data_IF_736127538170
#
_entry.id   IF_736127538170
#
_cell.length_a   1.000
_cell.length_b   1.000
_cell.length_c   1.000
_cell.angle_alpha   90.00
_cell.angle_beta   90.00
_cell.angle_gamma   90.00
#
_symmetry.space_group_name_H-M   'P 1'
#
loop_
_entity.id
_entity.type
_entity.pdbx_description
1 polymer ?
#
# COMPACT_ATOMS: atom_id res chain seq x y z
N UNK A 1 85.68 -2.17 -15.70
CA UNK A 1 84.53 -2.44 -16.34
C UNK A 1 83.66 -1.45 -15.21
N UNK A 2 82.67 -0.76 -15.54
CA UNK A 2 81.88 0.64 -15.73
C UNK A 2 80.32 -0.28 -15.08
N UNK A 3 79.93 -0.33 -13.96
CA UNK A 3 79.01 -0.36 -13.35
C UNK A 3 77.91 0.62 -13.30
N UNK A 4 77.39 0.72 -14.01
CA UNK A 4 75.92 1.78 -14.36
C UNK A 4 74.49 1.22 -13.95
N UNK A 5 73.95 2.14 -12.75
CA UNK A 5 73.03 1.90 -12.03
C UNK A 5 72.09 2.74 -12.51
N UNK A 6 70.74 1.60 -12.77
CA UNK A 6 69.73 2.09 -13.24
C UNK A 6 68.60 2.35 -11.81
N UNK A 7 68.47 3.49 -11.83
CA UNK A 7 67.04 4.12 -11.35
C UNK A 7 65.99 4.18 -11.82
N UNK A 8 64.74 2.76 -10.87
CA UNK A 8 63.58 2.44 -11.01
C UNK A 8 63.08 3.88 -10.52
N UNK A 9 62.25 4.17 -11.21
CA UNK A 9 61.37 5.36 -11.04
C UNK A 9 60.23 4.93 -10.61
N UNK A 10 59.51 4.38 -9.39
CA UNK A 10 58.14 4.32 -8.66
C UNK A 10 57.12 5.07 -9.65
N UNK A 11 55.95 4.70 -10.07
CA UNK A 11 55.13 5.37 -10.72
C UNK A 11 53.84 5.47 -9.80
N UNK A 12 53.79 6.39 -8.95
CA UNK A 12 52.46 6.27 -8.24
C UNK A 12 51.18 6.34 -8.90
N UNK A 13 50.72 5.54 -8.39
CA UNK A 13 49.46 4.95 -8.91
C UNK A 13 48.44 6.02 -8.35
N UNK A 14 47.48 6.97 -8.54
CA UNK A 14 46.59 7.53 -7.75
C UNK A 14 45.61 7.19 -7.78
N UNK A 15 45.09 6.54 -6.85
CA UNK A 15 43.74 5.97 -7.05
C UNK A 15 42.54 6.90 -6.67
N UNK A 16 42.00 7.24 -7.81
CA UNK A 16 40.90 7.62 -8.30
C UNK A 16 39.79 7.09 -7.18
N UNK A 17 38.82 7.52 -6.43
CA UNK A 17 37.94 6.53 -5.54
C UNK A 17 36.94 7.31 -6.23
N UNK A 18 35.82 6.10 -7.03
CA UNK A 18 34.98 6.32 -7.86
C UNK A 18 33.89 6.61 -6.72
N UNK A 19 33.24 8.08 -6.28
CA UNK A 19 31.83 8.13 -5.70
C UNK A 19 30.73 7.67 -6.53
N UNK A 20 30.86 6.65 -6.93
CA UNK A 20 29.36 5.87 -7.29
C UNK A 20 28.37 6.60 -5.69
N UNK A 21 27.13 7.28 -7.03
CA UNK A 21 25.80 7.43 -6.61
C UNK A 21 25.65 7.00 -5.38
N UNK A 22 25.58 6.96 -4.54
CA UNK A 22 24.39 6.24 -3.64
C UNK A 22 23.10 6.61 -3.59
N UNK A 23 22.41 5.38 -4.17
CA UNK A 23 20.53 5.34 -4.39
C UNK A 23 20.31 5.40 -3.15
N UNK A 24 19.52 6.67 -3.19
CA UNK A 24 18.66 7.00 -1.87
C UNK A 24 17.72 6.07 -1.88
N UNK A 25 18.14 5.32 -0.62
CA UNK A 25 16.79 4.09 -0.10
C UNK A 25 15.70 5.29 -0.36
N UNK A 26 14.64 4.23 -0.75
CA UNK A 26 12.85 4.96 -1.08
C UNK A 26 12.64 4.46 0.92
N UNK A 27 12.32 5.45 1.39
CA UNK A 27 12.04 5.03 2.87
C UNK A 27 10.56 4.03 2.60
N UNK A 28 10.05 4.24 1.15
CA UNK A 28 8.55 3.45 1.35
C UNK A 28 9.15 2.07 0.19
N UNK A 29 9.66 1.00 0.69
CA UNK A 29 9.34 0.20 -0.02
C UNK A 29 7.79 -0.46 0.37
N UNK A 30 6.75 -0.62 -0.98
CA UNK A 30 5.71 -1.59 -0.98
C UNK A 30 5.83 -2.31 0.20
N UNK A 31 5.17 -2.97 1.14
CA UNK A 31 5.29 -4.08 2.29
C UNK A 31 4.54 -5.05 0.97
N UNK A 32 4.85 -6.33 1.55
CA UNK A 32 4.03 -7.44 1.38
C UNK A 32 2.54 -7.12 1.55
N UNK A 33 1.98 -7.08 0.27
CA UNK A 33 0.52 -7.36 0.31
C UNK A 33 0.06 -7.39 -1.26
N UNK A 34 -1.21 -7.29 -1.12
CA UNK A 34 -1.76 -7.29 -2.95
C UNK A 34 -1.65 -6.35 -3.54
N UNK A 35 -1.43 -6.88 -4.86
CA UNK A 35 -0.99 -6.03 -6.30
C UNK A 35 -1.54 -4.75 -6.13
N UNK A 36 -0.97 -3.49 -6.06
CA UNK A 36 -2.15 -2.80 -6.30
C UNK A 36 -3.14 -2.27 -7.31
N UNK A 37 -4.16 -2.10 -7.57
CA UNK A 37 -4.82 -1.94 -8.76
C UNK A 37 -6.46 -2.06 -8.94
N UNK A 38 -6.98 -2.07 -9.91
CA UNK A 38 -8.97 -2.33 -10.00
C UNK A 38 -8.93 -3.38 -9.90
N UNK A 39 -9.88 -4.28 -8.78
CA UNK A 39 -10.12 -5.73 -9.21
C UNK A 39 -11.54 -4.97 -9.12
N UNK A 40 -12.55 -6.77 -9.84
CA UNK A 40 -13.77 -6.42 -10.07
C UNK A 40 -14.39 -7.94 -9.71
N UNK A 41 -15.41 -7.79 -8.96
CA UNK A 41 -16.41 -9.31 -8.49
C UNK A 41 -16.36 -10.58 -9.71
N UNK A 42 -16.10 -11.36 -9.23
CA UNK A 42 -15.96 -12.51 -10.31
C UNK A 42 -17.07 -13.16 -10.22
N UNK A 43 -18.64 -12.88 -9.47
CA UNK A 43 -20.04 -12.87 -9.19
C UNK A 43 -20.21 -11.74 -10.01
N UNK A 44 -20.79 -11.76 -11.34
CA UNK A 44 -21.61 -10.89 -12.30
C UNK A 44 -23.23 -10.19 -11.33
N UNK A 45 -23.66 -10.68 -10.72
CA UNK A 45 -24.87 -11.27 -10.47
C UNK A 45 -24.73 -10.54 -8.77
N UNK A 46 -23.90 -10.38 -8.22
CA UNK A 46 -23.42 -9.93 -7.31
C UNK A 46 -24.41 -8.69 -6.43
N UNK A 47 -24.84 -8.99 -5.53
CA UNK A 47 -25.54 -7.70 -4.69
C UNK A 47 -24.91 -6.87 -3.55
N UNK A 48 -23.75 -7.35 -3.28
CA UNK A 48 -22.67 -6.49 -2.49
C UNK A 48 -21.72 -5.83 -3.16
N UNK A 49 -20.43 -6.28 -2.75
CA UNK A 49 -19.45 -5.40 -3.63
C UNK A 49 -19.25 -5.58 -5.29
N UNK A 50 -19.11 -4.54 -6.14
CA UNK A 50 -18.89 -4.93 -7.34
C UNK A 50 -17.70 -4.57 -7.91
N UNK A 51 -17.05 -3.60 -7.32
CA UNK A 51 -15.73 -3.07 -7.43
C UNK A 51 -14.91 -2.64 -6.36
N UNK A 52 -13.71 -3.18 -6.53
CA UNK A 52 -12.58 -2.52 -5.28
C UNK A 52 -11.88 -2.07 -6.45
N UNK A 53 -11.10 -0.80 -5.72
CA UNK A 53 -9.47 -0.79 -5.79
C UNK A 53 -8.29 -0.78 -4.55
N UNK A 54 -7.00 -0.84 -4.99
CA UNK A 54 -5.92 -0.95 -3.84
C UNK A 54 -5.01 -0.06 -4.39
N UNK A 55 -4.95 0.70 -3.36
CA UNK A 55 -3.91 1.45 -3.82
C UNK A 55 -2.53 1.80 -2.71
N UNK A 56 -1.42 1.30 -2.96
CA UNK A 56 -0.56 1.70 -1.92
C UNK A 56 0.40 3.08 -1.88
N UNK A 57 -0.27 3.51 -0.70
CA UNK A 57 0.56 5.24 -1.10
C UNK A 57 1.63 5.43 0.22
N UNK A 58 3.13 6.18 -0.40
CA UNK A 58 3.95 6.82 0.00
C UNK A 58 3.70 7.81 0.63
N UNK A 59 3.27 8.34 1.74
CA UNK A 59 3.01 9.23 2.24
C UNK A 59 3.76 10.11 2.64
N UNK A 60 3.23 11.28 3.18
CA UNK A 60 4.46 11.96 3.57
C UNK A 60 3.66 12.28 5.13
N UNK A 61 4.79 12.62 6.28
CA UNK A 61 4.58 12.82 7.75
C UNK A 61 5.19 14.64 8.15
N UNK A 62 4.34 15.30 8.34
CA UNK A 62 4.92 16.37 9.48
C UNK A 62 5.01 16.23 10.83
N UNK A 63 6.04 16.43 11.73
CA UNK A 63 6.62 16.69 12.63
C UNK A 63 6.65 18.24 12.98
N UNK A 64 6.06 18.76 14.44
CA UNK A 64 6.56 20.16 14.97
C UNK A 64 7.36 20.11 15.44
N UNK A 65 8.20 21.12 15.21
CA UNK A 65 9.09 21.08 15.84
C UNK A 65 9.35 22.19 17.19
N UNK A 66 9.94 22.37 18.01
CA UNK A 66 9.91 23.11 19.40
C UNK A 66 10.39 24.77 19.03
N UNK A 67 10.56 25.18 18.46
CA UNK A 67 10.14 26.45 17.14
C UNK A 67 8.57 26.66 16.95
N UNK A 68 7.95 26.14 16.54
CA UNK A 68 6.80 26.26 16.18
C UNK A 68 6.41 25.98 14.56
N UNK A 69 7.64 25.78 13.44
CA UNK A 69 8.38 25.55 12.40
C UNK A 69 7.07 23.78 12.50
N UNK A 70 7.43 23.58 10.71
CA UNK A 70 7.04 21.89 10.54
C UNK A 70 7.94 21.46 9.58
N UNK A 71 8.81 20.21 10.18
CA UNK A 71 9.63 19.21 9.59
C UNK A 71 8.52 18.31 8.31
N UNK A 72 9.06 18.11 6.81
CA UNK A 72 8.08 17.12 6.17
C UNK A 72 8.62 15.67 6.23
N UNK A 73 8.65 14.95 6.22
CA UNK A 73 9.46 13.86 5.83
C UNK A 73 8.56 12.74 4.81
N UNK A 74 9.45 12.98 3.75
CA UNK A 74 8.57 11.77 2.68
C UNK A 74 9.05 10.64 2.92
N UNK A 75 7.57 9.65 2.75
CA UNK A 75 7.92 8.25 2.51
C UNK A 75 7.75 8.05 3.90
N UNK A 76 7.28 8.70 5.40
CA UNK A 76 7.13 8.44 6.60
C UNK A 76 6.09 7.82 6.92
N UNK A 77 5.19 8.00 6.18
CA UNK A 77 3.82 7.16 6.30
C UNK A 77 3.32 6.29 5.27
N UNK A 78 3.88 5.22 5.12
CA UNK A 78 3.48 4.08 4.42
C UNK A 78 2.15 3.70 4.34
N UNK A 79 0.70 3.59 3.76
CA UNK A 79 -0.05 2.83 3.73
C UNK A 79 -0.67 3.04 2.84
N UNK A 80 -1.69 1.55 3.20
CA UNK A 80 -3.11 1.16 1.65
C UNK A 80 -3.80 1.85 1.83
N UNK A 81 -4.44 2.09 0.93
CA UNK A 81 -6.07 2.51 0.64
C UNK A 81 -6.78 1.59 -0.12
N UNK A 82 -8.61 1.53 0.44
CA UNK A 82 -8.72 1.02 -0.49
C UNK A 82 -10.21 1.73 -0.97
N UNK A 83 -10.39 1.20 -2.20
CA UNK A 83 -12.10 1.79 -2.29
C UNK A 83 -12.94 0.73 -2.60
N UNK A 84 -14.49 1.14 -2.67
CA UNK A 84 -15.03 0.10 -2.82
C UNK A 84 -16.65 0.50 -3.46
N UNK A 85 -17.21 -0.11 -4.01
CA UNK A 85 -18.47 0.27 -5.15
C UNK A 85 -19.39 -0.79 -4.81
N UNK A 86 -20.69 -0.55 -4.21
CA UNK A 86 -21.44 -1.33 -3.65
C UNK A 86 -22.41 -1.77 -5.14
N UNK A 87 -23.01 -2.66 -5.12
CA UNK A 87 -24.20 -2.93 -6.45
C UNK A 87 -25.17 -1.97 -6.01
N UNK A 88 -25.47 -1.10 -6.88
CA UNK A 88 -26.73 -0.01 -6.72
C UNK A 88 -27.34 0.06 -8.24
N UNK A 89 -28.30 0.76 -8.39
CA UNK A 89 -28.68 1.19 -9.40
C UNK A 89 -29.02 2.19 -9.44
N UNK A 90 -28.98 3.27 -10.74
CA UNK A 90 -28.70 2.67 -11.83
C UNK A 90 -26.75 1.91 -12.59
N UNK A 91 -26.23 2.57 -11.45
CA UNK A 91 -24.68 2.72 -10.96
C UNK A 91 -24.51 2.13 -9.76
N UNK A 92 -23.32 1.97 -9.93
CA UNK A 92 -22.56 1.31 -8.61
C UNK A 92 -22.63 2.26 -7.37
N UNK A 93 -22.85 2.07 -6.45
CA UNK A 93 -22.55 3.39 -5.55
C UNK A 93 -21.11 3.53 -5.36
N UNK A 94 -20.77 4.44 -5.14
CA UNK A 94 -18.72 4.48 -4.76
C UNK A 94 -19.16 4.32 -2.46
N UNK A 95 -18.42 3.79 -2.57
CA UNK A 95 -18.66 3.77 -0.77
C UNK A 95 -16.78 4.99 -0.57
N UNK A 96 -16.37 5.62 -1.53
CA UNK A 96 -15.16 6.31 -1.07
C UNK A 96 -13.90 5.28 -1.12
N UNK A 97 -12.93 6.21 -0.53
CA UNK A 97 -11.61 5.65 0.12
C UNK A 97 -11.71 5.64 1.66
N UNK A 98 -10.57 4.29 2.42
CA UNK A 98 -9.94 4.23 3.68
C UNK A 98 -8.73 4.29 3.24
N UNK A 99 -7.98 4.33 4.71
CA UNK A 99 -6.87 3.87 4.87
C UNK A 99 -7.24 2.45 5.17
N UNK A 100 -6.54 1.68 4.70
CA UNK A 100 -6.44 0.34 5.29
C UNK A 100 -4.85 0.30 5.88
N UNK A 101 -4.61 -0.61 6.91
CA UNK A 101 -3.73 -1.36 7.66
C UNK A 101 -3.63 -2.88 7.31
N UNK A 102 -1.86 -2.97 7.02
CA UNK A 102 -1.53 -4.56 7.14
C UNK A 102 -1.85 -4.72 7.94
N UNK A 103 -2.88 -6.38 8.36
CA UNK A 103 -2.73 -7.10 9.53
C UNK A 103 -1.74 -8.17 9.30
N UNK A 104 -0.54 -8.20 10.14
CA UNK A 104 0.63 -9.16 10.00
C UNK A 104 -0.10 -10.11 10.27
N UNK A 105 -0.56 -10.75 11.78
CA UNK A 105 -1.46 -11.63 12.03
C UNK A 105 -2.70 -12.05 11.47
N UNK A 106 -2.79 -13.18 10.05
CA UNK A 106 -3.28 -13.72 9.18
C UNK A 106 -3.55 -13.04 7.81
N UNK A 107 -2.14 -12.06 7.55
CA UNK A 107 -1.76 -11.07 6.77
C UNK A 107 -3.00 -10.78 5.66
N UNK A 108 -3.70 -10.06 5.95
CA UNK A 108 -4.46 -9.34 5.24
C UNK A 108 -4.75 -7.61 5.36
N UNK A 109 -5.15 -6.72 4.34
CA UNK A 109 -5.94 -5.45 4.58
C UNK A 109 -7.01 -5.40 5.22
N UNK A 110 -6.47 -4.13 6.13
CA UNK A 110 -8.16 -4.17 7.24
C UNK A 110 -8.49 -2.62 7.21
N UNK A 111 -9.39 -2.53 6.72
CA UNK A 111 -10.19 -0.91 6.32
C UNK A 111 -11.65 -0.63 7.39
N UNK A 112 -12.37 0.64 7.64
CA UNK A 112 -13.38 0.48 7.93
C UNK A 112 -13.95 1.86 7.50
N UNK A 113 -15.18 1.77 6.94
CA UNK A 113 -16.35 2.34 6.55
C UNK A 113 -17.40 2.67 7.48
N UNK A 114 -17.49 4.12 7.85
CA UNK A 114 -18.77 4.48 8.59
C UNK A 114 -19.67 5.54 7.66
N UNK A 115 -20.78 5.10 7.52
CA UNK A 115 -21.90 5.42 6.18
C UNK A 115 -22.87 6.05 7.03
N UNK A 116 -22.72 5.79 8.40
CA UNK A 116 -23.72 7.13 9.16
C UNK A 116 -24.98 6.02 9.67
N UNK A 117 -24.97 5.31 8.75
CA UNK A 117 -26.22 4.38 9.35
C UNK A 117 -25.36 2.60 9.05
N UNK A 118 -24.87 2.51 8.92
CA UNK A 118 -23.76 1.36 9.24
C UNK A 118 -22.29 1.40 9.10
N UNK A 119 -21.40 0.75 10.38
CA UNK A 119 -20.32 0.71 10.16
C UNK A 119 -19.93 -0.85 9.34
N UNK A 120 -18.52 -0.52 9.03
CA UNK A 120 -18.19 -1.74 7.79
C UNK A 120 -16.72 -1.79 8.40
N UNK A 121 -16.86 -3.26 8.22
CA UNK A 121 -15.40 -3.20 8.60
C UNK A 121 -14.87 -4.57 7.71
N UNK A 122 -13.75 -4.11 6.92
CA UNK A 122 -13.64 -4.91 5.51
C UNK A 122 -12.33 -5.47 6.04
N UNK A 123 -11.62 -7.06 5.42
CA UNK A 123 -10.45 -7.81 5.40
C UNK A 123 -10.37 -8.14 3.81
N UNK A 124 -9.56 -7.89 3.34
CA UNK A 124 -8.85 -8.52 1.88
C UNK A 124 -7.85 -8.83 2.11
N UNK A 125 -8.32 -10.60 1.70
CA UNK A 125 -7.09 -11.74 1.99
C UNK A 125 -6.66 -11.65 0.34
N UNK A 126 -4.75 -11.45 0.69
CA UNK A 126 -4.84 -12.50 -0.88
C UNK A 126 -4.85 -13.86 -0.67
N UNK A 127 -5.66 -14.37 -2.32
CA UNK A 127 -5.63 -15.83 -2.56
C UNK A 127 -5.06 -16.29 -3.36
N UNK A 128 -3.48 -15.04 -3.91
CA UNK A 128 -3.04 -15.33 -5.58
C UNK A 128 -2.84 -13.89 -5.48
N UNK A 129 -2.25 -13.99 -6.87
CA UNK A 129 -1.34 -12.68 -7.29
C UNK A 129 -2.56 -11.61 -7.66
N UNK A 130 -3.26 -12.23 -8.85
CA UNK A 130 -4.22 -11.73 -9.12
C UNK A 130 -5.84 -11.42 -8.45
N UNK A 131 -5.88 -12.03 -7.30
CA UNK A 131 -7.26 -12.83 -6.52
C UNK A 131 -7.08 -12.48 -5.40
N UNK A 132 -8.38 -11.99 -4.42
CA UNK A 132 -8.56 -11.22 -2.96
C UNK A 132 -9.98 -12.08 -2.93
N UNK A 133 -9.97 -12.51 -1.74
CA UNK A 133 -11.41 -12.83 -0.69
C UNK A 133 -11.48 -11.52 0.44
N UNK A 134 -12.55 -10.37 0.20
CA UNK A 134 -13.17 -9.92 0.91
C UNK A 134 -14.47 -10.19 1.80
N UNK A 135 -14.25 -10.04 2.90
CA UNK A 135 -14.63 -10.08 4.12
C UNK A 135 -15.21 -8.92 4.53
N UNK A 136 -16.71 -8.49 4.79
CA UNK A 136 -17.08 -7.42 5.32
C UNK A 136 -18.27 -7.55 5.89
N UNK A 137 -18.14 -7.26 7.31
CA UNK A 137 -18.89 -7.24 8.47
C UNK A 137 -19.63 -5.77 8.18
N UNK A 138 -21.06 -5.88 8.23
CA UNK A 138 -21.78 -4.49 8.33
C UNK A 138 -22.35 -4.69 10.07
N UNK A 139 -22.00 -3.55 10.96
CA UNK A 139 -23.38 -3.51 11.71
C UNK A 139 -24.17 -2.40 11.47
N UNK A 140 -25.28 -2.43 12.09
CA UNK A 140 -26.32 -1.38 11.49
C UNK A 140 -26.86 -0.62 12.55
N UNK A 141 -26.96 0.92 12.40
CA UNK A 141 -26.93 0.95 13.79
C UNK A 141 -28.76 1.33 14.17
N UNK A 142 -29.99 0.76 13.67
CA UNK A 142 -31.35 0.66 13.75
C UNK A 142 -31.09 -1.03 14.26
N UNK A 143 -32.55 -1.24 14.01
CA UNK A 143 -32.67 -2.81 14.52
C UNK A 143 -32.61 -4.03 13.64
N UNK A 144 -31.65 -3.54 12.82
CA UNK A 144 -30.85 -4.83 11.45
C UNK A 144 -29.85 -5.65 12.25
N UNK A 145 -29.86 -6.57 12.53
CA UNK A 145 -28.97 -7.28 12.60
C UNK A 145 -28.04 -7.56 11.67
N UNK A 146 -26.65 -7.39 12.21
CA UNK A 146 -25.35 -7.78 12.20
C UNK A 146 -25.20 -8.42 10.75
N UNK A 147 -24.51 -7.95 9.82
CA UNK A 147 -24.23 -9.16 8.47
C UNK A 147 -22.55 -9.40 8.07
N UNK A 148 -22.58 -10.29 7.19
CA UNK A 148 -21.23 -10.73 6.84
C UNK A 148 -21.56 -11.20 5.37
N UNK A 149 -20.84 -10.30 4.76
CA UNK A 149 -20.71 -10.83 2.95
C UNK A 149 -19.66 -11.52 2.54
N UNK A 150 -19.19 -12.19 1.68
CA UNK A 150 -17.85 -12.61 1.42
C UNK A 150 -17.77 -12.32 0.05
N UNK A 151 -16.85 -11.76 -0.58
CA UNK A 151 -16.56 -11.39 -2.21
C UNK A 151 -15.55 -12.28 -2.86
N UNK A 152 -15.41 -13.02 -3.77
CA UNK A 152 -14.26 -13.13 -4.23
C UNK A 152 -14.17 -12.04 -5.67
N UNK A 153 -12.63 -10.86 -5.57
CA UNK A 153 -12.40 -10.65 -6.87
C UNK A 153 -11.22 -10.73 -7.26
N UNK A 154 -11.19 -10.23 -8.53
CA UNK A 154 -9.92 -10.39 -9.57
C UNK A 154 -9.61 -8.94 -10.25
N UNK A 155 -7.65 -9.26 -10.18
CA UNK A 155 -7.53 -7.85 -11.07
C UNK A 155 -8.03 -7.71 -12.18
N UNK A 156 -7.88 -6.75 -12.89
CA UNK A 156 -8.19 -6.52 -13.72
C UNK A 156 -7.56 -5.17 -15.06
#
# INVERSE_FOLDING_TARGET
>A
MTLTRYFASTAIAAAAALFAPQAAQALCAEPNGPEPGMYENVDSDTRSITRMRVEFVCGSERTQNPDGSGTIRHGADPHWRIWLWGSCSPTDCEWGATRANMMERGAYLYGHYDQGFAERDVQVFPEGDDRLRLRIRSRYDDDRSARTSVNIMELR
#
